data_IF_746895214481
#
_entry.id   IF_746895214481
#
_cell.length_a   1.000
_cell.length_b   1.000
_cell.length_c   1.000
_cell.angle_alpha   90.00
_cell.angle_beta   90.00
_cell.angle_gamma   90.00
#
_symmetry.space_group_name_H-M   'P 1'
#
loop_
_entity.id
_entity.type
_entity.pdbx_description
1 polymer ?
#
# COMPACT_ATOMS: atom_id res chain seq x y z
N UNK A 1 5.58 -22.37 -15.51
CA UNK A 1 6.49 -21.22 -16.00
C UNK A 1 5.15 -20.14 -15.41
N UNK A 2 5.52 -19.44 -14.08
CA UNK A 2 4.92 -18.75 -13.28
C UNK A 2 4.97 -17.27 -14.14
N UNK A 3 3.76 -16.59 -14.69
CA UNK A 3 3.18 -15.69 -15.61
C UNK A 3 2.59 -14.31 -14.54
N UNK A 4 2.81 -14.77 -13.18
CA UNK A 4 2.40 -13.47 -12.54
C UNK A 4 3.64 -12.90 -11.89
N UNK A 5 3.77 -11.82 -12.28
CA UNK A 5 5.10 -10.79 -11.44
C UNK A 5 4.53 -10.84 -10.11
N UNK A 6 5.82 -11.52 -9.02
CA UNK A 6 5.18 -11.19 -7.67
C UNK A 6 4.58 -9.79 -7.16
N UNK A 7 4.41 -9.34 -5.65
CA UNK A 7 3.82 -8.30 -5.13
C UNK A 7 5.58 -8.29 -4.25
N UNK A 8 5.40 -6.69 -4.55
CA UNK A 8 6.53 -6.02 -3.16
C UNK A 8 5.75 -5.07 -2.20
N UNK A 9 5.37 -5.43 -1.00
CA UNK A 9 4.98 -4.37 -0.34
C UNK A 9 6.46 -3.29 0.39
N UNK A 10 6.39 -1.87 0.47
CA UNK A 10 7.56 -1.47 1.30
C UNK A 10 6.60 -0.57 2.25
N UNK A 11 7.36 -0.30 3.40
CA UNK A 11 6.57 0.50 4.30
C UNK A 11 7.71 1.25 4.87
N UNK A 12 7.46 3.31 5.02
CA UNK A 12 8.34 3.28 5.39
C UNK A 12 7.94 4.52 6.38
N UNK A 13 8.87 5.12 7.19
CA UNK A 13 8.11 6.37 8.02
C UNK A 13 9.36 7.01 7.80
N UNK A 14 9.02 8.37 8.21
CA UNK A 14 9.98 9.49 7.90
C UNK A 14 10.40 9.47 9.58
N UNK A 15 11.77 9.84 9.60
CA UNK A 15 12.15 9.90 10.64
C UNK A 15 11.73 11.35 11.68
N UNK A 16 11.14 12.46 10.54
CA UNK A 16 11.27 13.55 11.32
C UNK A 16 9.56 14.01 11.26
N UNK A 17 8.77 13.07 10.85
CA UNK A 17 7.35 12.94 10.49
C UNK A 17 6.55 12.08 10.79
N UNK A 18 5.50 12.07 11.18
CA UNK A 18 4.21 11.31 11.51
C UNK A 18 3.80 10.80 10.49
N UNK A 19 4.00 11.03 8.95
CA UNK A 19 3.79 10.35 7.94
C UNK A 19 4.46 9.08 7.69
N UNK A 20 3.40 7.86 7.12
CA UNK A 20 3.41 6.67 7.24
C UNK A 20 3.70 6.59 5.24
N UNK A 21 4.23 5.55 4.97
CA UNK A 21 4.01 5.53 3.47
C UNK A 21 4.39 4.17 3.39
N UNK A 22 2.97 3.36 2.71
CA UNK A 22 3.00 2.09 2.64
C UNK A 22 2.77 1.90 0.89
N UNK A 23 3.52 1.48 0.20
CA UNK A 23 3.63 1.25 -0.93
C UNK A 23 3.28 -0.05 -1.44
N UNK A 24 2.15 -0.48 -2.49
CA UNK A 24 2.11 -1.78 -3.02
C UNK A 24 2.89 -1.96 -4.33
N UNK A 25 3.59 -2.41 -5.02
CA UNK A 25 4.34 -2.94 -6.35
C UNK A 25 4.54 -4.19 -6.85
N UNK A 26 4.70 -4.05 -8.08
CA UNK A 26 5.30 -5.49 -9.03
C UNK A 26 6.80 -5.76 -8.39
N UNK A 27 6.76 -6.52 -7.84
CA UNK A 27 8.23 -7.35 -7.58
C UNK A 27 9.14 -7.40 -8.29
N UNK A 28 8.74 -7.52 -10.07
CA UNK A 28 9.80 -7.09 -11.05
C UNK A 28 8.48 -5.48 -11.71
N UNK A 29 9.35 -4.39 -11.52
CA UNK A 29 8.76 -3.61 -12.17
C UNK A 29 9.10 -3.44 -13.78
N UNK A 30 10.53 -4.12 -14.08
CA UNK A 30 10.34 -4.02 -15.80
C UNK A 30 9.39 -5.17 -16.13
N UNK A 31 8.96 -5.93 -15.94
CA UNK A 31 8.21 -6.92 -16.38
C UNK A 31 6.93 -6.06 -17.14
N UNK A 32 6.90 -6.92 -18.35
CA UNK A 32 5.48 -6.66 -18.92
C UNK A 32 4.41 -6.75 -18.55
N UNK A 33 4.13 -7.61 -17.58
CA UNK A 33 3.03 -7.63 -16.60
C UNK A 33 3.12 -6.74 -15.02
N UNK A 34 3.78 -5.75 -14.79
CA UNK A 34 4.35 -5.44 -13.99
C UNK A 34 2.80 -4.31 -14.44
N UNK A 35 2.07 -4.20 -12.93
CA UNK A 35 1.18 -3.34 -12.66
C UNK A 35 1.98 -2.05 -12.02
N UNK A 36 1.21 -0.49 -12.40
CA UNK A 36 1.67 0.51 -11.86
C UNK A 36 1.34 0.70 -10.10
N UNK A 37 2.55 0.88 -9.59
CA UNK A 37 2.80 1.12 -8.22
C UNK A 37 1.55 1.80 -7.56
N UNK A 38 1.06 1.49 -6.52
CA UNK A 38 -0.17 2.22 -5.48
C UNK A 38 0.68 2.78 -4.31
N UNK A 39 0.75 3.73 -3.65
CA UNK A 39 0.95 4.24 -2.48
C UNK A 39 0.07 5.20 -1.51
N UNK A 40 0.10 4.45 -0.29
CA UNK A 40 -0.69 5.40 1.26
C UNK A 40 0.32 6.61 1.38
N UNK A 41 -0.28 7.58 1.41
CA UNK A 41 0.78 8.26 2.66
C UNK A 41 -0.11 9.42 3.49
N UNK A 42 -0.10 8.35 4.87
CA UNK A 42 -0.51 9.29 5.68
C UNK A 42 -0.16 9.08 6.92
N UNK A 43 -0.38 10.52 7.86
CA UNK A 43 -0.33 10.44 9.45
C UNK A 43 -0.87 9.21 10.35
N UNK A 44 0.11 8.27 10.58
CA UNK A 44 0.04 7.41 11.60
C UNK A 44 -0.56 7.63 12.61
N UNK A 45 -0.59 8.49 13.15
CA UNK A 45 -1.68 9.38 13.99
C UNK A 45 -3.16 9.56 14.28
N UNK A 46 -3.69 9.39 12.84
CA UNK A 46 -5.24 8.78 12.17
C UNK A 46 -5.52 7.27 12.24
N UNK A 47 -4.33 6.55 12.68
CA UNK A 47 -5.08 5.48 13.45
C UNK A 47 -5.00 4.95 14.77
N UNK A 48 -4.52 6.36 15.40
CA UNK A 48 -4.66 5.79 16.91
C UNK A 48 -5.77 6.77 17.47
N UNK A 49 -5.87 5.76 18.49
CA UNK A 49 -7.19 6.58 19.56
C UNK A 49 -6.79 7.93 20.22
N UNK A 50 -7.32 8.65 21.07
CA UNK A 50 -7.03 9.64 22.05
C UNK A 50 -6.00 8.94 23.15
N UNK A 51 -6.51 7.50 23.29
CA UNK A 51 -5.92 7.17 24.36
C UNK A 51 -4.41 6.04 23.83
N UNK A 52 -4.10 6.55 23.01
CA UNK A 52 -2.93 5.46 22.26
C UNK A 52 -3.45 4.31 21.37
N UNK A 53 -4.36 3.97 21.56
CA UNK A 53 -4.80 2.59 21.08
C UNK A 53 -4.73 2.66 19.57
N UNK A 54 -4.35 1.69 18.47
CA UNK A 54 -4.46 1.38 17.08
C UNK A 54 -6.22 1.45 17.11
N UNK A 55 -6.59 1.98 16.23
CA UNK A 55 -7.99 1.49 15.36
C UNK A 55 -7.54 0.48 14.50
N UNK A 56 -7.57 -0.91 14.43
CA UNK A 56 -7.45 -1.54 13.87
C UNK A 56 -8.52 -1.53 12.50
N UNK A 57 -9.25 -1.51 12.83
CA UNK A 57 -10.03 -1.63 11.32
C UNK A 57 -10.22 -0.52 10.82
N UNK A 58 -9.88 0.74 11.36
CA UNK A 58 -9.30 1.65 10.42
C UNK A 58 -8.19 1.69 9.25
N UNK A 59 -7.08 1.15 10.15
CA UNK A 59 -6.08 0.63 9.43
C UNK A 59 -6.18 -0.21 8.73
N UNK A 60 -7.02 -1.42 8.90
CA UNK A 60 -7.43 -2.28 7.36
C UNK A 60 -7.85 -2.10 6.40
N UNK A 61 -9.14 -1.15 6.93
CA UNK A 61 -9.79 -0.55 5.71
C UNK A 61 -9.26 0.71 4.62
N UNK A 62 -7.89 1.07 5.09
CA UNK A 62 -7.17 1.91 4.59
C UNK A 62 -6.30 1.30 3.80
N UNK A 63 -5.77 -0.13 4.24
CA UNK A 63 -4.36 -1.17 3.56
C UNK A 63 -5.79 -2.04 2.67
N UNK A 64 -6.71 -2.19 2.93
CA UNK A 64 -8.05 -2.70 1.76
C UNK A 64 -8.05 -2.16 0.90
N UNK A 65 -8.21 -0.93 1.02
CA UNK A 65 -8.46 0.32 0.39
C UNK A 65 -7.52 0.42 -1.08
N UNK A 66 -6.07 0.31 -0.53
CA UNK A 66 -4.43 0.01 -1.32
C UNK A 66 -4.56 -1.01 -2.15
N UNK A 67 -4.95 -2.19 -1.45
CA UNK A 67 -4.60 -3.49 -2.31
C UNK A 67 -6.17 -2.97 -3.42
N UNK A 68 -7.07 -2.96 -3.30
CA UNK A 68 -8.25 -2.85 -3.86
C UNK A 68 -7.82 -2.03 -5.08
N UNK A 69 -7.23 -0.86 -4.89
CA UNK A 69 -6.71 -0.19 -5.98
C UNK A 69 -5.58 -0.45 -6.70
N UNK A 70 -4.55 -0.97 -6.10
CA UNK A 70 -3.89 -1.64 -6.76
C UNK A 70 -4.33 -3.13 -8.19
N UNK A 71 -5.43 -3.67 -7.14
CA UNK A 71 -5.92 -4.55 -7.79
C UNK A 71 -6.91 -4.14 -9.68
N UNK A 72 -7.23 -2.72 -9.13
CA UNK A 72 -8.36 -2.08 -10.69
C UNK A 72 -7.12 -1.25 -11.03
N UNK A 73 -6.54 -0.34 -11.07
CA UNK A 73 -5.11 -0.17 -11.90
C UNK A 73 -4.86 -1.29 -12.25
N UNK A 74 -4.29 -2.69 -12.08
CA UNK A 74 -4.04 -3.32 -13.17
C UNK A 74 -5.23 -3.76 -14.11
N UNK A 75 -6.50 -4.13 -13.95
CA UNK A 75 -7.46 -3.88 -14.78
C UNK A 75 -8.60 -3.23 -16.05
N UNK A 76 -7.54 -2.03 -15.62
CA UNK A 76 -8.02 -0.56 -16.21
C UNK A 76 -6.76 -0.46 -17.59
N UNK A 77 -5.45 -1.22 -16.99
CA UNK A 77 -4.62 -1.10 -18.28
C UNK A 77 -4.05 -2.79 -19.18
N UNK A 78 -5.70 -3.47 -19.35
CA UNK A 78 -5.59 -4.73 -19.73
C UNK A 78 -6.21 -4.64 -20.76
#
# INVERSE_FOLDING_TARGET
MFSQTGVAVSSRMERTSDLYHLRIESADPSSAAAHPPVELCKSITKWYTADGLLAEDIFLDDVQRLVEQYEDDSRKNR
#
